data_IF_613270197321
#
_entry.id   IF_613270197321
#
_cell.length_a   1.000
_cell.length_b   1.000
_cell.length_c   1.000
_cell.angle_alpha   90.00
_cell.angle_beta   90.00
_cell.angle_gamma   90.00
#
_symmetry.space_group_name_H-M   'P 1'
#
loop_
_entity.id
_entity.type
_entity.pdbx_description
1 polymer ?
#
# COMPACT_ATOMS: atom_id res chain seq x y z
N UNK A 1 28.97 16.29 -4.88
CA UNK A 1 28.19 17.20 -6.13
C UNK A 1 28.78 16.86 -7.27
N UNK A 2 29.44 16.40 -8.38
CA UNK A 2 29.54 16.10 -9.45
C UNK A 2 28.41 14.74 -9.38
N UNK A 3 28.52 13.84 -8.63
CA UNK A 3 27.64 12.85 -8.74
C UNK A 3 26.03 12.81 -8.70
N UNK A 4 26.05 14.01 -7.93
CA UNK A 4 24.27 15.04 -7.41
C UNK A 4 24.02 15.05 -8.68
N UNK A 5 25.10 16.30 -9.50
CA UNK A 5 24.76 16.96 -10.47
C UNK A 5 23.98 15.89 -11.89
N UNK A 6 25.15 14.57 -11.91
CA UNK A 6 24.85 13.64 -13.04
C UNK A 6 23.66 12.71 -12.80
N UNK A 7 23.34 12.61 -11.68
CA UNK A 7 22.06 11.96 -11.56
C UNK A 7 20.62 12.50 -11.32
N UNK A 8 21.01 13.87 -11.22
CA UNK A 8 19.52 14.71 -11.48
C UNK A 8 18.65 14.61 -11.82
N UNK A 9 18.60 13.57 -12.79
CA UNK A 9 17.18 13.36 -13.47
C UNK A 9 16.66 12.03 -13.07
N UNK A 10 17.16 11.05 -11.50
CA UNK A 10 16.43 10.14 -10.98
C UNK A 10 16.57 10.42 -9.96
N UNK A 11 17.00 11.35 -8.63
CA UNK A 11 16.83 11.38 -7.93
C UNK A 11 15.61 12.65 -7.16
N UNK A 12 14.57 12.03 -6.40
CA UNK A 12 13.46 12.86 -5.80
C UNK A 12 14.64 14.44 -5.73
N UNK A 13 13.11 15.61 -5.39
CA UNK A 13 13.85 16.94 -5.63
C UNK A 13 14.16 17.08 -4.12
N UNK A 14 13.36 16.46 -3.34
CA UNK A 14 13.86 17.00 -1.69
C UNK A 14 15.38 16.35 -1.55
N UNK A 15 15.72 15.43 -2.23
CA UNK A 15 16.58 14.34 -1.90
C UNK A 15 18.38 15.60 -2.14
N UNK A 16 17.76 16.37 -3.39
CA UNK A 16 18.94 16.90 -3.98
C UNK A 16 18.98 18.46 -2.88
N UNK A 17 17.77 18.87 -2.42
CA UNK A 17 18.09 19.95 -1.93
C UNK A 17 18.38 19.61 0.11
N UNK A 18 18.21 18.43 0.36
CA UNK A 18 18.84 18.52 1.55
C UNK A 18 20.68 18.49 1.70
N UNK A 19 20.94 17.49 0.42
CA UNK A 19 22.45 17.63 0.08
C UNK A 19 22.85 19.07 -0.32
N UNK A 20 22.58 19.98 -0.53
CA UNK A 20 22.68 21.58 -1.18
C UNK A 20 22.80 22.37 -0.11
N UNK A 21 21.79 22.37 1.19
CA UNK A 21 21.03 22.74 2.56
C UNK A 21 22.54 22.37 3.14
N UNK A 22 22.88 21.47 3.27
CA UNK A 22 23.93 21.08 4.24
C UNK A 22 25.45 21.52 3.54
N UNK A 23 25.47 21.76 2.33
CA UNK A 23 26.95 21.86 1.76
C UNK A 23 26.68 23.51 1.88
N UNK A 24 25.88 24.27 1.99
CA UNK A 24 25.66 25.49 2.08
C UNK A 24 26.13 25.84 3.72
N UNK A 25 25.14 25.30 4.42
CA UNK A 25 26.14 25.00 5.98
C UNK A 25 27.11 24.74 6.35
N UNK A 26 27.97 24.05 6.03
CA UNK A 26 29.25 23.56 6.03
C UNK A 26 30.16 24.91 5.57
N UNK A 27 30.06 25.21 4.44
CA UNK A 27 30.92 26.22 3.97
C UNK A 27 30.27 27.45 4.89
N UNK A 28 29.40 28.53 5.18
CA UNK A 28 29.44 28.84 5.60
C UNK A 28 30.23 29.10 7.41
N UNK A 29 29.84 27.94 7.75
CA UNK A 29 30.66 27.57 9.12
C UNK A 29 31.80 27.73 8.87
N UNK A 30 32.30 26.97 7.94
CA UNK A 30 33.82 27.13 7.72
C UNK A 30 34.71 28.64 7.43
N UNK A 31 33.93 29.42 6.80
CA UNK A 31 33.90 30.91 6.50
C UNK A 31 34.68 31.33 8.09
N UNK A 32 33.17 30.92 8.72
CA UNK A 32 32.98 31.49 10.29
C UNK A 32 34.37 31.59 10.86
N UNK A 33 34.66 29.87 10.89
CA UNK A 33 36.14 28.85 11.62
C UNK A 33 37.01 29.62 11.05
N UNK A 34 37.32 30.53 9.71
CA UNK A 34 38.39 31.17 9.53
C UNK A 34 38.85 32.55 9.88
N UNK A 35 37.81 33.20 10.00
CA UNK A 35 37.84 34.27 10.16
C UNK A 35 38.02 34.46 12.08
N UNK A 36 37.40 33.62 12.63
CA UNK A 36 37.55 33.32 14.03
C UNK A 36 38.31 31.54 14.81
N UNK A 37 39.59 31.74 14.24
CA UNK A 37 39.90 30.01 14.72
C UNK A 37 39.77 29.83 16.11
N UNK A 38 39.26 30.66 17.21
CA UNK A 38 38.77 30.52 18.58
C UNK A 38 37.21 29.49 18.61
N UNK A 39 36.96 29.66 17.54
CA UNK A 39 35.40 28.80 17.75
C UNK A 39 35.07 27.57 16.75
N UNK A 40 35.19 26.20 17.14
CA UNK A 40 35.13 24.81 16.77
C UNK A 40 33.56 24.72 15.80
N UNK A 41 32.94 25.83 15.50
CA UNK A 41 31.76 25.78 14.89
C UNK A 41 31.75 24.74 13.78
N UNK A 42 32.41 23.92 12.86
CA UNK A 42 32.66 23.36 11.59
C UNK A 42 32.15 21.82 11.98
N UNK A 43 32.41 21.58 13.06
CA UNK A 43 32.27 20.44 13.75
C UNK A 43 30.58 19.71 14.24
N UNK A 44 30.38 21.01 14.74
CA UNK A 44 28.75 20.86 15.14
C UNK A 44 28.23 21.28 14.18
N UNK A 45 28.40 21.74 12.84
CA UNK A 45 27.38 22.23 11.73
C UNK A 45 27.49 20.83 11.04
N UNK A 46 28.87 20.25 10.66
CA UNK A 46 28.94 18.87 10.10
C UNK A 46 27.65 17.77 10.79
N UNK A 47 27.84 17.85 12.11
CA UNK A 47 26.87 16.85 12.98
C UNK A 47 25.39 17.10 12.51
N UNK A 48 25.26 18.13 12.56
CA UNK A 48 23.60 18.74 12.58
C UNK A 48 23.39 18.01 11.03
N UNK A 49 24.48 18.44 10.30
CA UNK A 49 23.84 18.23 8.77
C UNK A 49 23.82 16.88 8.39
N UNK A 50 24.55 15.93 9.10
CA UNK A 50 24.64 14.57 8.73
C UNK A 50 22.99 14.50 9.59
N UNK A 51 23.07 14.44 11.01
CA UNK A 51 21.93 14.70 10.89
C UNK A 51 20.45 14.76 10.64
N UNK A 52 20.09 16.26 9.71
CA UNK A 52 19.26 16.74 8.55
C UNK A 52 18.93 15.67 7.48
N UNK A 53 20.24 15.68 6.55
CA UNK A 53 20.74 14.19 5.98
C UNK A 53 20.27 12.84 6.41
N UNK A 54 20.20 12.29 7.07
CA UNK A 54 19.98 10.90 8.04
C UNK A 54 18.61 10.91 8.15
N UNK A 55 17.68 12.32 8.67
CA UNK A 55 16.02 12.31 8.74
C UNK A 55 15.31 12.22 6.77
N UNK A 56 15.95 13.11 6.66
CA UNK A 56 15.15 13.43 5.07
C UNK A 56 15.76 12.21 3.73
N UNK A 57 17.04 11.59 4.22
CA UNK A 57 17.06 10.45 3.36
C UNK A 57 17.26 9.27 3.47
N UNK A 58 17.11 9.12 5.15
CA UNK A 58 17.25 7.53 5.79
C UNK A 58 16.17 7.78 6.86
N UNK A 59 14.69 8.22 6.33
CA UNK A 59 13.93 7.45 7.30
C UNK A 59 13.15 6.04 6.74
N UNK A 60 14.04 5.35 7.31
CA UNK A 60 13.26 3.32 6.91
C UNK A 60 11.82 2.99 7.43
N UNK A 61 12.06 3.71 8.51
CA UNK A 61 10.44 3.53 9.32
C UNK A 61 9.88 4.08 8.49
N UNK A 62 10.04 5.17 8.14
CA UNK A 62 8.51 5.62 6.94
C UNK A 62 8.07 4.68 5.86
N UNK A 63 8.99 3.45 5.55
CA UNK A 63 8.82 3.00 4.40
C UNK A 63 8.22 1.52 4.67
N UNK A 64 8.03 1.03 5.96
CA UNK A 64 8.02 -0.34 6.90
C UNK A 64 6.74 0.26 7.80
N UNK A 65 6.09 -1.21 7.53
CA UNK A 65 5.03 -1.35 8.97
C UNK A 65 5.71 -1.87 10.13
N UNK A 66 5.16 -1.24 11.04
CA UNK A 66 5.64 -1.98 12.72
C UNK A 66 5.58 -3.03 12.79
N UNK A 67 4.29 -3.45 12.66
CA UNK A 67 4.09 -4.72 12.83
C UNK A 67 4.89 -6.02 12.60
N UNK A 68 4.89 -6.01 11.11
CA UNK A 68 4.95 -7.03 10.30
C UNK A 68 6.97 -7.09 9.47
N UNK A 69 7.28 -5.38 9.88
CA UNK A 69 8.61 -5.18 9.93
C UNK A 69 8.40 -5.47 7.91
N UNK A 70 7.25 -5.70 7.06
CA UNK A 70 7.17 -5.76 5.43
C UNK A 70 7.19 -4.46 5.02
N UNK A 71 7.34 -3.50 3.87
CA UNK A 71 7.12 -2.61 3.42
C UNK A 71 6.04 -2.54 3.17
N UNK A 72 5.41 -0.80 3.62
CA UNK A 72 4.30 -0.54 4.17
C UNK A 72 3.37 0.12 2.15
N UNK A 73 2.39 0.86 2.63
CA UNK A 73 1.79 1.24 1.41
C UNK A 73 2.20 2.20 0.84
N UNK A 74 2.94 3.28 1.66
CA UNK A 74 3.67 4.40 1.19
C UNK A 74 4.33 3.53 -0.07
N UNK A 75 5.69 2.93 0.53
CA UNK A 75 6.49 2.05 -0.06
C UNK A 75 6.10 1.47 -1.44
N UNK A 76 4.84 0.56 -1.05
CA UNK A 76 4.31 0.07 -2.35
C UNK A 76 4.07 1.04 -3.25
N UNK A 77 3.39 2.51 -3.41
CA UNK A 77 3.00 3.09 -4.22
C UNK A 77 4.05 3.95 -4.86
N UNK A 78 5.06 4.07 -4.24
CA UNK A 78 6.49 4.61 -4.82
C UNK A 78 7.14 3.37 -5.46
N UNK A 79 7.16 2.07 -5.14
CA UNK A 79 7.82 0.88 -6.09
C UNK A 79 6.96 0.98 -7.09
N UNK A 80 5.49 0.73 -6.86
CA UNK A 80 4.51 0.76 -8.58
C UNK A 80 4.66 2.35 -8.94
N UNK A 81 4.62 2.96 -9.13
CA UNK A 81 4.92 4.26 -9.69
C UNK A 81 6.05 4.10 -10.36
N UNK A 82 7.28 3.55 -9.47
CA UNK A 82 8.73 3.56 -10.45
C UNK A 82 8.54 2.25 -12.07
N UNK A 83 7.76 1.10 -10.93
CA UNK A 83 7.22 0.00 -12.56
C UNK A 83 6.69 0.44 -13.65
N UNK A 84 5.67 1.38 -13.30
CA UNK A 84 4.45 1.96 -14.41
C UNK A 84 5.18 3.01 -15.01
N UNK A 85 6.16 3.74 -14.54
CA UNK A 85 7.02 5.07 -15.74
C UNK A 85 7.65 4.31 -16.33
N UNK A 86 8.65 2.80 -15.75
CA UNK A 86 9.13 1.89 -16.75
C UNK A 86 8.36 0.76 -17.71
N UNK A 87 7.06 1.11 -18.06
CA UNK A 87 6.12 0.53 -18.30
C UNK A 87 6.58 -0.95 -18.33
N UNK A 88 6.90 -1.29 -16.95
CA UNK A 88 7.61 -2.65 -16.98
C UNK A 88 5.93 -3.48 -15.88
N UNK A 89 5.36 -4.22 -16.64
CA UNK A 89 4.40 -5.17 -16.48
C UNK A 89 4.64 -6.38 -15.02
N UNK A 90 3.98 -6.18 -14.20
CA UNK A 90 4.16 -7.31 -13.48
C UNK A 90 2.94 -8.00 -12.45
N UNK A 91 2.92 -8.73 -11.96
CA UNK A 91 1.81 -9.52 -11.49
C UNK A 91 1.70 -9.43 -9.44
N UNK A 92 -0.06 -9.62 -9.32
CA UNK A 92 -0.31 -9.21 -7.67
C UNK A 92 -0.60 -10.37 -7.10
N UNK A 93 -0.31 -10.75 -5.62
CA UNK A 93 -1.31 -11.46 -5.35
C UNK A 93 -1.39 -11.14 -3.98
N UNK A 94 -2.76 -10.88 -3.44
CA UNK A 94 -2.92 -10.27 -1.96
C UNK A 94 -3.43 -11.53 -1.11
N UNK A 95 -2.97 -11.40 -0.12
CA UNK A 95 -3.08 -12.42 0.41
C UNK A 95 -4.10 -11.55 2.03
N UNK A 96 -5.55 -12.09 1.70
CA UNK A 96 -6.54 -11.63 2.82
C UNK A 96 -6.98 -12.29 4.15
N UNK A 97 -6.43 -11.87 5.22
CA UNK A 97 -6.44 -12.71 6.68
C UNK A 97 -7.60 -12.37 6.87
N UNK A 98 -8.66 -13.50 7.47
CA UNK A 98 -9.67 -13.19 8.08
C UNK A 98 -9.68 -12.81 10.05
N UNK A 99 -8.76 -11.74 10.14
CA UNK A 99 -8.14 -11.18 11.26
C UNK A 99 -9.01 -10.07 12.32
N UNK A 100 -10.11 -9.86 11.51
CA UNK A 100 -11.33 -9.49 12.29
C UNK A 100 -12.17 -10.60 13.11
N UNK A 101 -11.91 -11.41 13.16
CA UNK A 101 -12.55 -12.57 13.98
C UNK A 101 -11.93 -13.06 15.21
N UNK A 102 -10.22 -12.48 15.02
CA UNK A 102 -9.41 -12.65 15.87
C UNK A 102 -8.95 -11.55 16.50
N UNK A 103 -9.14 -11.29 17.86
CA UNK A 103 -9.02 -10.16 18.64
C UNK A 103 -7.54 -9.62 18.28
N UNK A 104 -7.25 -8.66 18.35
CA UNK A 104 -5.91 -7.70 18.10
C UNK A 104 -5.10 -7.96 19.38
N UNK A 105 -5.02 -8.88 19.94
CA UNK A 105 -4.14 -8.63 21.22
C UNK A 105 -3.77 -10.39 21.76
N UNK A 106 -3.97 -11.36 20.56
CA UNK A 106 -3.69 -12.69 20.93
C UNK A 106 -1.82 -12.34 20.87
N UNK A 107 -1.09 -12.62 21.47
CA UNK A 107 0.60 -12.96 21.21
C UNK A 107 0.84 -14.04 20.19
N UNK A 108 -0.43 -15.25 20.02
CA UNK A 108 -0.13 -16.43 19.29
C UNK A 108 -0.51 -15.43 17.69
N UNK A 109 -1.10 -14.57 17.64
CA UNK A 109 -1.23 -14.04 16.08
C UNK A 109 0.09 -13.08 15.90
N UNK A 110 0.56 -12.52 16.99
CA UNK A 110 2.05 -11.67 16.41
C UNK A 110 3.34 -12.74 15.95
N UNK A 111 3.17 -13.74 16.60
CA UNK A 111 4.24 -14.83 16.22
C UNK A 111 3.85 -15.30 15.02
N UNK A 112 2.76 -15.59 14.51
CA UNK A 112 2.08 -15.95 13.40
C UNK A 112 2.20 -14.94 12.26
N UNK A 113 2.32 -14.27 12.11
CA UNK A 113 2.42 -12.67 11.43
C UNK A 113 3.77 -12.78 11.25
N UNK A 114 4.97 -12.86 12.09
CA UNK A 114 5.99 -12.90 11.68
C UNK A 114 6.69 -14.11 11.15
N UNK A 115 6.24 -15.51 11.05
CA UNK A 115 6.49 -16.87 10.94
C UNK A 115 5.87 -16.47 9.10
N UNK A 116 4.55 -15.75 8.79
CA UNK A 116 3.88 -15.48 7.42
C UNK A 116 5.27 -14.37 6.59
N UNK A 117 5.39 -13.42 7.66
CA UNK A 117 6.01 -12.85 7.10
C UNK A 117 7.67 -12.72 6.32
N UNK A 118 8.44 -14.07 7.07
CA UNK A 118 9.49 -14.66 7.25
C UNK A 118 9.43 -15.72 6.28
N UNK A 119 8.14 -16.13 5.64
CA UNK A 119 8.08 -16.78 4.68
C UNK A 119 8.03 -16.09 3.19
N UNK A 120 6.89 -15.47 3.26
CA UNK A 120 6.75 -14.26 1.77
C UNK A 120 7.97 -13.68 1.47
N UNK A 121 8.82 -13.14 2.57
CA UNK A 121 10.35 -12.39 1.99
C UNK A 121 10.67 -13.42 1.71
N UNK A 122 11.12 -14.81 2.08
CA UNK A 122 12.04 -15.64 1.47
C UNK A 122 11.46 -16.27 0.16
N UNK A 123 10.16 -15.46 -0.53
CA UNK A 123 10.12 -15.96 -2.18
C UNK A 123 11.01 -15.12 -3.02
N UNK A 124 11.06 -15.98 -4.17
CA UNK A 124 12.25 -15.44 -4.91
C UNK A 124 11.59 -14.51 -5.78
N UNK A 125 11.85 -13.72 -6.02
CA UNK A 125 11.54 -12.28 -6.92
C UNK A 125 10.48 -12.00 -6.41
N UNK A 126 9.60 -11.90 -5.23
CA UNK A 126 8.69 -11.46 -4.73
C UNK A 126 9.17 -10.42 -3.57
N UNK A 127 8.51 -9.41 -4.09
CA UNK A 127 8.31 -8.61 -3.16
C UNK A 127 6.93 -8.31 -1.97
N UNK A 128 7.27 -8.10 -0.71
CA UNK A 128 6.22 -8.19 0.14
C UNK A 128 5.60 -6.84 0.97
N UNK A 129 4.01 -6.35 0.72
CA UNK A 129 4.25 -4.86 1.34
C UNK A 129 2.60 -5.49 2.04
N UNK A 130 2.61 -4.62 3.25
CA UNK A 130 1.71 -4.64 4.54
C UNK A 130 0.75 -3.55 3.95
N UNK A 131 -0.45 -4.07 3.29
CA UNK A 131 -1.70 -2.87 2.72
C UNK A 131 -2.72 -2.56 3.97
N UNK A 132 -3.25 -3.17 4.37
CA UNK A 132 -4.29 -2.94 5.29
C UNK A 132 -3.85 -3.68 6.58
N UNK A 133 -4.44 -3.33 7.91
CA UNK A 133 -4.22 -4.90 8.71
C UNK A 133 -4.28 -6.36 8.64
N UNK A 134 -4.81 -6.55 7.39
CA UNK A 134 -5.75 -7.66 7.35
C UNK A 134 -4.53 -8.46 5.93
N UNK A 135 -4.02 -7.60 4.91
CA UNK A 135 -3.95 -7.58 3.75
C UNK A 135 -2.36 -7.47 3.54
N UNK A 136 -1.69 -8.78 3.24
CA UNK A 136 -0.46 -8.30 2.69
C UNK A 136 -0.05 -8.94 1.35
N UNK A 137 0.66 -8.06 0.36
CA UNK A 137 0.24 -7.69 -1.06
C UNK A 137 1.28 -8.39 -1.44
N UNK A 138 2.04 -9.06 -2.68
CA UNK A 138 3.17 -9.61 -3.35
C UNK A 138 2.86 -9.05 -4.62
N UNK A 139 3.78 -8.24 -4.76
CA UNK A 139 4.81 -7.69 -6.08
C UNK A 139 5.86 -8.26 -6.95
N UNK A 140 5.02 -9.20 -7.67
CA UNK A 140 5.98 -10.34 -8.62
C UNK A 140 6.49 -9.71 -9.89
N UNK A 141 7.39 -9.66 -9.95
CA UNK A 141 8.48 -9.25 -11.08
C UNK A 141 7.69 -9.44 -12.53
N UNK A 142 8.25 -9.05 -13.71
CA UNK A 142 7.90 -9.48 -14.86
C UNK A 142 8.74 -10.58 -15.43
N UNK A 143 8.25 -12.02 -15.57
CA UNK A 143 8.38 -13.07 -15.95
C UNK A 143 7.95 -14.21 -15.21
N UNK A 144 7.93 -13.74 -13.49
CA UNK A 144 7.53 -15.01 -12.60
C UNK A 144 6.23 -15.02 -12.62
N UNK A 145 5.66 -16.88 -12.77
CA UNK A 145 5.45 -17.70 -13.12
C UNK A 145 4.01 -17.24 -11.62
N UNK A 146 2.94 -16.74 -11.85
CA UNK A 146 2.08 -16.32 -10.56
C UNK A 146 1.46 -17.99 -10.16
N UNK A 147 0.62 -18.66 -11.02
CA UNK A 147 0.48 -19.87 -10.58
C UNK A 147 1.36 -20.67 -10.00
N UNK A 148 2.63 -20.78 -10.24
CA UNK A 148 3.85 -21.75 -9.34
C UNK A 148 3.86 -20.64 -7.63
N UNK A 149 3.81 -18.98 -7.74
CA UNK A 149 3.78 -18.83 -6.36
C UNK A 149 2.72 -19.12 -5.79
N UNK A 150 1.34 -19.25 -6.14
CA UNK A 150 0.66 -18.98 -5.76
C UNK A 150 0.34 -20.55 -5.18
N UNK A 151 0.60 -21.79 -6.00
CA UNK A 151 1.01 -22.79 -5.54
C UNK A 151 1.59 -23.18 -4.71
N UNK A 152 2.77 -22.72 -4.25
CA UNK A 152 4.09 -22.75 -2.98
C UNK A 152 2.74 -21.90 -1.92
N UNK A 153 2.03 -20.83 -2.36
CA UNK A 153 1.61 -19.94 -0.84
C UNK A 153 0.11 -21.12 -0.42
N UNK A 154 -0.38 -21.47 -1.30
CA UNK A 154 -1.80 -22.42 -0.57
C UNK A 154 -0.62 -23.56 0.07
N UNK A 155 -0.10 -24.34 -1.15
CA UNK A 155 0.46 -25.88 0.13
C UNK A 155 1.40 -25.30 1.43
N UNK A 156 1.77 -24.10 1.49
CA UNK A 156 2.31 -23.59 3.16
C UNK A 156 1.34 -23.08 3.79
N UNK A 157 -0.11 -22.65 3.50
CA UNK A 157 -0.99 -22.37 4.07
C UNK A 157 -1.97 -23.78 4.67
N UNK A 158 -1.42 -24.97 4.00
CA UNK A 158 -2.33 -26.09 3.64
C UNK A 158 -1.44 -26.78 5.03
N UNK A 159 -0.27 -26.73 5.27
CA UNK A 159 0.46 -27.54 5.86
C UNK A 159 0.42 -27.00 7.68
N UNK A 160 0.15 -25.78 7.88
CA UNK A 160 -0.33 -25.34 9.11
C UNK A 160 1.13 -24.66 9.54
N UNK A 161 0.91 -23.73 10.69
CA UNK A 161 2.31 -22.50 10.85
C UNK A 161 2.45 -23.10 12.16
N UNK A 162 3.34 -23.46 13.23
CA UNK A 162 3.73 -23.75 13.76
C UNK A 162 3.97 -25.30 14.24
N UNK A 163 4.79 -25.82 15.46
CA UNK A 163 5.16 -26.99 16.07
C UNK A 163 4.25 -27.92 16.69
N UNK A 164 2.75 -27.21 16.32
CA UNK A 164 1.54 -28.60 16.74
C UNK A 164 0.66 -28.53 15.49
N UNK A 165 1.01 -27.63 14.28
CA UNK A 165 0.07 -27.78 13.23
C UNK A 165 -1.45 -26.90 13.36
N UNK A 166 -1.75 -26.30 14.90
CA UNK A 166 -2.61 -25.97 15.25
C UNK A 166 -3.44 -24.63 14.57
N UNK A 167 -2.52 -23.63 13.87
CA UNK A 167 -2.98 -22.58 13.15
C UNK A 167 -3.24 -22.50 12.26
N UNK A 168 -4.65 -22.81 11.62
CA UNK A 168 -4.50 -23.39 10.06
C UNK A 168 -5.71 -22.05 9.84
N UNK A 169 -5.00 -20.98 9.53
CA UNK A 169 -5.15 -19.88 9.21
C UNK A 169 -5.48 -19.59 7.70
N UNK A 170 -6.45 -20.02 7.03
CA UNK A 170 -6.20 -19.86 5.50
C UNK A 170 -6.29 -18.33 4.66
N UNK A 171 -5.82 -17.90 4.12
CA UNK A 171 -5.87 -16.23 3.73
C UNK A 171 -6.89 -16.60 2.66
N UNK A 172 -7.80 -15.30 1.82
CA UNK A 172 -8.50 -15.89 1.05
C UNK A 172 -7.18 -14.78 0.03
N UNK A 173 -7.38 -15.30 -1.47
CA UNK A 173 -6.11 -15.23 -2.11
C UNK A 173 -6.86 -14.43 -3.48
N UNK A 174 -6.09 -12.64 -3.98
CA UNK A 174 -6.91 -11.98 -4.78
C UNK A 174 -5.97 -11.77 -5.81
N UNK A 175 -5.84 -12.41 -7.06
CA UNK A 175 -4.63 -12.42 -8.01
C UNK A 175 -4.76 -11.53 -9.16
N UNK A 176 -4.01 -10.41 -9.48
CA UNK A 176 -4.29 -9.86 -10.53
C UNK A 176 -2.94 -10.45 -11.25
N UNK A 177 -2.78 -11.16 -12.70
CA UNK A 177 -2.31 -11.37 -13.49
C UNK A 177 -1.32 -10.52 -14.33
N UNK A 178 -1.74 -9.38 -14.41
CA UNK A 178 -1.14 -8.22 -15.04
C UNK A 178 -1.76 -6.87 -14.86
N UNK A 179 -0.70 -6.29 -14.14
CA UNK A 179 -1.33 -4.77 -14.33
C UNK A 179 -1.46 -4.04 -15.43
N UNK A 180 -1.14 -4.65 -16.42
CA UNK A 180 -1.39 -3.62 -17.63
C UNK A 180 -3.06 -2.91 -17.79
N UNK A 181 -4.09 -3.85 -17.28
CA UNK A 181 -4.93 -3.69 -17.11
C UNK A 181 -5.79 -1.91 -16.58
N UNK A 182 -4.68 -1.74 -16.07
CA UNK A 182 -4.72 -0.24 -14.89
C UNK A 182 -4.12 0.69 -15.76
N UNK A 183 -4.50 2.25 -15.85
CA UNK A 183 -3.64 3.12 -16.43
C UNK A 183 -2.69 3.98 -15.70
N UNK A 184 -3.36 3.64 -14.11
CA UNK A 184 -2.42 4.64 -12.98
C UNK A 184 -2.06 3.47 -11.88
N UNK A 185 -0.78 3.85 -11.18
CA UNK A 185 -0.36 2.85 -10.24
C UNK A 185 -1.12 3.29 -9.05
N UNK A 186 -1.82 4.23 -9.10
CA UNK A 186 -2.94 4.76 -7.98
C UNK A 186 -3.60 4.38 -7.53
N UNK A 187 -4.68 3.48 -8.53
CA UNK A 187 -5.82 2.95 -8.60
C UNK A 187 -5.15 1.39 -7.78
N UNK A 188 -4.36 0.75 -7.75
CA UNK A 188 -3.58 -0.28 -6.67
C UNK A 188 -4.33 -1.00 -5.79
N UNK A 189 -4.15 -0.12 -5.34
CA UNK A 189 -4.57 0.28 -3.56
C UNK A 189 -6.40 0.01 -3.31
N UNK A 190 -6.46 1.11 -4.15
CA UNK A 190 -8.38 1.56 -4.21
C UNK A 190 -9.17 0.35 -5.09
N UNK A 191 -8.03 -0.20 -5.53
CA UNK A 191 -8.67 -1.43 -6.43
C UNK A 191 -8.91 -2.76 -5.35
N UNK A 192 -8.58 -3.08 -5.15
CA UNK A 192 -7.92 -4.16 -3.55
C UNK A 192 -9.32 -3.70 -2.88
N UNK A 193 -9.13 -2.77 -2.37
CA UNK A 193 -10.31 -2.79 -1.06
C UNK A 193 -11.16 -2.70 -1.97
N UNK A 194 -11.66 -1.97 -3.16
CA UNK A 194 -12.83 -2.37 -3.56
C UNK A 194 -13.13 -4.46 -3.71
N UNK A 195 -12.02 -4.67 -4.15
CA UNK A 195 -12.60 -6.32 -4.97
C UNK A 195 -12.45 -6.98 -3.29
N UNK A 196 -12.01 -6.63 -2.41
CA UNK A 196 -12.35 -7.10 -1.08
C UNK A 196 -13.74 -6.95 -0.49
N UNK A 197 -14.29 -5.90 -0.64
CA UNK A 197 -15.54 -5.17 -0.53
C UNK A 197 -16.45 -6.33 -1.22
N UNK A 198 -16.53 -5.94 -2.36
CA UNK A 198 -17.62 -6.63 -3.54
C UNK A 198 -17.09 -8.22 -3.97
N UNK A 199 -16.14 -8.39 -3.58
CA UNK A 199 -16.28 -10.45 -3.17
C UNK A 199 -16.09 -10.86 -2.13
N UNK A 200 -16.84 -11.70 -2.11
CA UNK A 200 -17.52 -12.82 -0.60
C UNK A 200 -16.09 -13.35 -0.71
N UNK A 201 -15.66 -13.51 0.40
CA UNK A 201 -14.18 -14.42 0.55
C UNK A 201 -13.96 -15.64 1.32
N UNK A 202 -15.27 -16.05 1.40
CA UNK A 202 -15.57 -17.07 1.87
C UNK A 202 -16.44 -17.86 1.17
N UNK A 203 -15.95 -17.93 -0.06
CA UNK A 203 -16.11 -18.77 -1.38
C UNK A 203 -15.02 -19.77 -0.97
N UNK A 204 -15.51 -21.14 -1.13
CA UNK A 204 -15.01 -22.96 -0.96
C UNK A 204 -13.65 -22.47 -1.26
N UNK A 205 -13.40 -22.08 -2.46
CA UNK A 205 -11.72 -21.52 -3.57
C UNK A 205 -10.75 -20.70 -2.65
N UNK A 206 -11.74 -19.55 -2.13
CA UNK A 206 -11.05 -18.35 -1.51
C UNK A 206 -9.99 -17.95 -2.25
N UNK A 207 -10.56 -17.97 -3.72
CA UNK A 207 -9.49 -17.02 -5.14
C UNK A 207 -10.90 -16.29 -5.72
N UNK A 208 -10.30 -15.14 -5.57
CA UNK A 208 -10.47 -14.04 -6.61
C UNK A 208 -9.78 -13.69 -7.64
N UNK A 209 -10.11 -13.72 -8.84
CA UNK A 209 -9.32 -12.81 -9.88
C UNK A 209 -9.73 -11.36 -9.99
N UNK A 210 -8.41 -10.79 -10.01
CA UNK A 210 -8.99 -9.14 -9.91
C UNK A 210 -8.78 -8.64 -11.74
N UNK A 211 -9.54 -9.15 -12.36
CA UNK A 211 -10.50 -8.83 -14.00
C UNK A 211 -10.23 -7.31 -14.11
N UNK A 212 -10.52 -7.35 -15.85
CA UNK A 212 -10.82 -5.73 -16.24
C UNK A 212 -12.58 -5.66 -15.96
N UNK A 213 -13.28 -6.56 -15.93
CA UNK A 213 -14.65 -6.10 -15.66
C UNK A 213 -14.60 -5.72 -14.13
N UNK A 214 -14.22 -6.49 -13.20
CA UNK A 214 -14.16 -5.68 -11.71
C UNK A 214 -13.46 -4.37 -11.74
N UNK A 215 -12.65 -4.19 -12.12
CA UNK A 215 -11.92 -3.07 -12.42
C UNK A 215 -12.79 -1.91 -12.83
N UNK A 216 -13.51 -1.87 -14.12
CA UNK A 216 -14.57 -1.42 -14.51
C UNK A 216 -15.84 -1.11 -13.80
N UNK A 217 -15.97 -2.38 -12.72
CA UNK A 217 -16.92 -2.05 -12.03
C UNK A 217 -16.76 -1.17 -10.84
N UNK A 218 -15.29 -1.06 -10.17
CA UNK A 218 -14.88 0.18 -9.65
C UNK A 218 -15.15 1.30 -10.28
N UNK A 219 -14.88 1.48 -11.14
CA UNK A 219 -14.76 2.93 -11.92
C UNK A 219 -15.76 3.36 -12.38
N UNK A 220 -17.19 2.42 -12.17
CA UNK A 220 -18.31 2.79 -12.06
C UNK A 220 -18.83 3.36 -10.74
N UNK A 221 -18.51 2.77 -9.96
CA UNK A 221 -19.16 3.35 -8.72
C UNK A 221 -18.00 4.32 -8.14
N UNK A 222 -17.05 4.92 -8.09
CA UNK A 222 -16.29 5.79 -8.31
C UNK A 222 -17.05 6.73 -9.09
N UNK A 223 -17.75 7.00 -10.40
CA UNK A 223 -18.91 8.12 -11.05
C UNK A 223 -19.57 8.17 -10.29
N UNK A 224 -20.53 7.02 -9.63
CA UNK A 224 -21.89 7.24 -9.06
C UNK A 224 -21.47 7.85 -7.82
N UNK A 225 -20.29 7.61 -6.98
CA UNK A 225 -19.95 8.17 -5.48
C UNK A 225 -19.55 9.62 -6.07
N UNK A 226 -19.15 10.07 -6.82
CA UNK A 226 -18.73 11.64 -7.23
C UNK A 226 -19.92 12.28 -8.03
N UNK A 227 -20.86 11.58 -8.50
CA UNK A 227 -22.16 12.35 -9.14
C UNK A 227 -23.31 12.52 -7.85
N UNK A 228 -22.99 11.44 -6.60
CA UNK A 228 -23.92 12.03 -6.14
C UNK A 228 -23.33 12.79 -4.99
N UNK A 229 -22.24 13.05 -4.56
CA UNK A 229 -21.60 13.97 -3.63
C UNK A 229 -21.92 15.24 -4.78
N UNK A 230 -21.69 15.69 -5.19
CA UNK A 230 -21.35 16.53 -6.11
C UNK A 230 -23.20 17.34 -6.58
N UNK A 231 -24.35 16.63 -6.67
CA UNK A 231 -26.03 16.49 -6.35
C UNK A 231 -25.88 17.44 -5.32
N UNK A 232 -25.41 16.31 -3.66
CA UNK A 232 -25.39 17.05 -2.66
C UNK A 232 -24.97 18.26 -2.44
N UNK A 233 -23.83 18.49 -3.17
CA UNK A 233 -22.77 19.76 -2.78
C UNK A 233 -23.76 20.95 -3.62
N UNK A 234 -23.98 20.52 -4.32
CA UNK A 234 -24.93 21.68 -5.32
C UNK A 234 -26.48 21.94 -4.82
N UNK A 235 -26.57 20.53 -3.83
CA UNK A 235 -28.68 20.82 -3.71
C UNK A 235 -29.10 20.53 -4.69
N UNK A 236 -28.89 19.32 -5.67
CA UNK A 236 -29.69 18.70 -7.07
C UNK A 236 -30.74 17.74 -6.90
N UNK A 237 -30.31 17.28 -5.06
CA UNK A 237 -31.12 16.33 -5.18
C UNK A 237 -32.69 16.50 -4.39
N UNK A 238 -33.44 15.97 -5.10
CA UNK A 238 -35.54 16.42 -5.13
C UNK A 238 -35.75 14.83 -4.07
N UNK A 239 -36.50 15.31 -2.91
CA UNK A 239 -37.08 14.42 -2.31
C UNK A 239 -38.75 14.50 -2.79
N UNK A 240 -38.90 12.82 -3.95
CA UNK A 240 -40.10 12.57 -4.18
C UNK A 240 -41.05 11.76 -3.44
N UNK A 241 -41.97 11.92 -2.88
CA UNK A 241 -42.82 11.38 -2.07
C UNK A 241 -43.99 10.53 -2.82
N UNK A 242 -44.03 9.10 -2.90
CA UNK A 242 -44.85 8.51 -3.26
C UNK A 242 -46.28 8.35 -2.13
N UNK A 243 -47.26 8.67 -2.72
CA UNK A 243 -48.48 8.68 -1.58
C UNK A 243 -49.21 7.27 -1.89
N UNK A 244 -49.39 6.50 -0.41
CA UNK A 244 -49.83 5.57 0.01
C UNK A 244 -51.43 6.21 0.22
N UNK A 245 -52.30 5.10 -1.09
CA UNK A 245 -53.90 5.38 -0.89
C UNK A 245 -54.49 3.86 -0.11
N UNK A 246 -55.23 4.27 1.33
CA UNK A 246 -55.64 3.02 1.73
C UNK A 246 -57.13 2.54 0.94
N UNK A 247 -57.26 1.42 0.45
CA UNK A 247 -58.45 0.87 -0.23
C UNK A 247 -59.64 0.90 0.52
N UNK A 248 -59.08 0.12 2.01
CA UNK A 248 -60.15 0.02 3.09
C UNK A 248 -60.43 1.41 3.63
N UNK A 249 -60.13 2.61 4.06
CA UNK A 249 -60.29 3.91 4.53
C UNK A 249 -60.55 4.94 2.89
N UNK A 250 -60.38 4.38 1.80
CA UNK A 250 -60.25 5.25 0.56
C UNK A 250 -59.63 6.39 0.50
N UNK A 251 -58.67 6.47 1.58
CA UNK A 251 -57.52 8.05 1.41
C UNK A 251 -56.79 7.88 1.67
N UNK A 252 -56.00 8.74 0.76
CA UNK A 252 -54.25 8.91 1.31
C UNK A 252 -54.19 9.07 2.90
N UNK A 253 -52.90 7.61 3.63
CA UNK A 253 -52.91 7.91 4.83
C UNK A 253 -51.38 8.05 4.88
N UNK A 254 -50.85 8.07 4.12
CA UNK A 254 -48.81 8.61 3.97
C UNK A 254 -48.27 8.54 2.65
N UNK A 255 -47.45 9.44 2.82
CA UNK A 255 -46.42 10.09 2.31
C UNK A 255 -45.19 9.49 2.20
#
# INVERSE_FOLDING_TARGET
VFLTLYHKRSMNQKRVWAVWIWMVLWMVSAFIQFLNNSLLIVGFASSVGLMVIYLLLENPESNRDRESGLFNETALQQYAKQLFSKNEDFGLIALVFPWAELSAMDTRMQQFLIVVTDYVCSLPEVYAFQCDDDTILLVLKQGVDIEKIETMLRSRFTLGWGTNHESLVKPAYMIMPSVAIMEHSEDILPFLRFAKQACNTNTEDNRIILDQSLLQRMYEKREVEQLISDALKYDRIQVYYQPIYSTKERKFTSA
#
